data_IF_000612125681
#
_entry.id   IF_000612125681
#
_cell.length_a   1.000
_cell.length_b   1.000
_cell.length_c   1.000
_cell.angle_alpha   90.00
_cell.angle_beta   90.00
_cell.angle_gamma   90.00
#
_symmetry.space_group_name_H-M   'P 1'
#
loop_
_entity.id
_entity.type
_entity.pdbx_description
1 polymer ?
#
# COMPACT_ATOMS: atom_id res chain seq x y z
N UNK A 1 14.45 -10.59 36.18
CA UNK A 1 13.31 -9.63 35.84
C UNK A 1 12.55 -10.60 36.04
N UNK A 2 11.08 -10.76 36.48
CA UNK A 2 10.02 -11.63 35.94
C UNK A 2 9.78 -10.95 34.49
N UNK A 3 8.92 -12.49 33.62
CA UNK A 3 8.57 -11.81 32.29
C UNK A 3 7.53 -10.70 32.40
N UNK A 4 7.91 -9.80 31.75
CA UNK A 4 7.18 -8.57 31.55
C UNK A 4 5.37 -9.12 31.04
N UNK A 5 4.54 -9.38 30.86
CA UNK A 5 3.10 -9.60 30.66
C UNK A 5 2.56 -8.41 30.61
N UNK A 6 2.12 -7.64 29.75
CA UNK A 6 1.78 -6.33 29.36
C UNK A 6 1.16 -6.61 27.71
N UNK A 7 -0.16 -6.64 27.84
CA UNK A 7 -1.29 -6.71 27.44
C UNK A 7 -2.27 -5.38 26.90
N UNK A 8 -1.74 -4.96 25.58
CA UNK A 8 -3.09 -3.59 26.19
C UNK A 8 -3.79 -3.59 25.34
N UNK A 9 -5.43 -3.06 25.63
CA UNK A 9 -6.50 -3.35 25.19
C UNK A 9 -6.65 -2.62 24.01
N UNK A 10 -6.09 -3.11 22.76
CA UNK A 10 -6.07 -3.25 21.14
C UNK A 10 -7.20 -4.07 20.80
N UNK A 11 -7.93 -3.31 20.01
CA UNK A 11 -9.14 -3.83 19.12
C UNK A 11 -8.21 -4.59 17.90
N UNK A 12 -7.96 -5.66 17.35
CA UNK A 12 -7.30 -6.17 16.26
C UNK A 12 -8.90 -5.84 15.08
N UNK A 13 -8.63 -4.94 14.23
CA UNK A 13 -9.08 -5.31 12.81
C UNK A 13 -8.44 -5.45 11.32
N UNK A 14 -9.11 -6.52 10.89
CA UNK A 14 -8.32 -6.95 9.00
C UNK A 14 -8.50 -5.65 8.25
N UNK A 15 -7.39 -5.71 7.25
CA UNK A 15 -7.35 -4.68 5.72
C UNK A 15 -6.68 -5.51 4.74
N UNK A 16 -7.18 -4.98 3.56
CA UNK A 16 -6.36 -6.42 3.09
C UNK A 16 -4.86 -5.45 2.77
N UNK A 17 -4.94 -4.11 2.90
CA UNK A 17 -2.93 -3.31 2.46
C UNK A 17 -2.80 -3.16 4.16
N UNK A 18 -1.57 -3.99 4.30
CA UNK A 18 -0.58 -3.80 5.62
C UNK A 18 -0.04 -2.35 6.07
N UNK A 19 0.19 -1.39 4.89
CA UNK A 19 0.35 -0.17 5.60
C UNK A 19 -0.96 0.71 6.08
N UNK A 20 -1.78 1.04 5.51
CA UNK A 20 -3.04 1.71 5.64
C UNK A 20 -3.88 0.85 6.86
N UNK A 21 -3.62 -0.26 6.75
CA UNK A 21 -4.09 -1.12 8.02
C UNK A 21 -3.43 -0.66 9.22
N UNK A 22 -2.27 -0.69 9.20
CA UNK A 22 -1.67 -0.43 10.54
C UNK A 22 -1.78 0.99 10.53
N UNK A 23 -1.74 2.05 9.89
CA UNK A 23 -2.08 3.57 9.81
C UNK A 23 -3.68 3.51 10.70
N UNK A 24 -4.73 2.77 9.79
CA UNK A 24 -6.03 2.80 10.49
C UNK A 24 -6.17 2.16 11.84
N UNK A 25 -5.44 1.02 12.12
CA UNK A 25 -5.79 0.62 13.30
C UNK A 25 -4.83 1.66 14.27
N UNK A 26 -3.57 1.59 14.21
CA UNK A 26 -3.36 2.72 15.51
C UNK A 26 -3.74 3.89 15.67
N UNK A 27 -4.83 4.65 14.67
CA UNK A 27 -5.41 5.67 15.10
C UNK A 27 -6.39 5.46 15.45
N UNK A 28 -7.49 4.20 15.12
CA UNK A 28 -8.66 3.89 15.97
C UNK A 28 -8.15 3.74 17.29
N UNK A 29 -7.17 2.87 17.70
CA UNK A 29 -6.77 2.07 19.14
C UNK A 29 -6.58 3.99 19.98
N UNK A 30 -6.03 5.05 19.12
CA UNK A 30 -6.04 6.53 19.73
C UNK A 30 -7.64 7.04 19.49
N UNK A 31 -8.64 6.69 19.35
CA UNK A 31 -9.96 7.23 19.21
C UNK A 31 -10.10 7.95 17.73
N UNK A 32 -9.11 7.75 16.77
CA UNK A 32 -9.82 8.62 15.40
C UNK A 32 -10.03 7.19 14.67
N UNK A 33 -11.82 6.97 14.34
CA UNK A 33 -11.99 6.12 13.71
C UNK A 33 -12.28 6.38 12.43
N UNK A 34 -11.37 5.67 11.54
CA UNK A 34 -10.99 5.78 10.29
C UNK A 34 -11.25 4.48 9.95
N UNK A 35 -11.36 4.30 8.72
CA UNK A 35 -11.28 3.15 7.81
C UNK A 35 -9.86 2.75 7.15
N UNK A 36 -9.51 1.97 6.78
CA UNK A 36 -8.38 1.32 5.57
C UNK A 36 -8.41 2.48 4.46
N UNK A 37 -9.62 2.70 4.04
CA UNK A 37 -9.55 3.19 2.87
C UNK A 37 -9.36 4.70 2.61
N UNK A 38 -9.75 5.23 3.86
CA UNK A 38 -10.14 6.93 4.37
C UNK A 38 -8.24 7.13 4.68
N UNK A 39 -7.79 5.83 5.59
CA UNK A 39 -6.21 5.94 5.73
C UNK A 39 -5.13 6.24 4.65
N UNK A 40 -5.54 5.33 3.31
CA UNK A 40 -4.93 5.43 2.24
C UNK A 40 -5.12 6.22 1.59
N UNK A 41 -6.46 7.18 1.49
CA UNK A 41 -6.96 8.42 0.51
C UNK A 41 -6.04 9.97 1.38
N UNK A 42 -6.37 9.69 2.78
CA UNK A 42 -5.48 10.73 3.19
C UNK A 42 -4.12 10.60 2.86
N UNK A 43 -3.44 9.23 3.52
CA UNK A 43 -2.27 9.31 2.72
C UNK A 43 -1.82 9.58 1.47
N UNK A 44 -2.72 9.78 0.55
CA UNK A 44 -2.17 10.60 -0.91
C UNK A 44 -1.68 9.07 -1.45
N UNK A 45 -2.06 7.86 -1.40
CA UNK A 45 -1.11 6.51 -1.91
C UNK A 45 -1.11 5.82 -2.79
N UNK A 46 -2.52 6.22 -3.51
CA UNK A 46 -2.59 6.13 -5.19
C UNK A 46 -1.84 6.32 -6.24
N UNK A 47 -0.83 6.12 -6.92
CA UNK A 47 0.16 6.56 -7.98
C UNK A 47 0.23 5.61 -9.36
N UNK A 48 0.89 6.20 -9.92
CA UNK A 48 1.43 4.88 -11.05
C UNK A 48 2.98 5.45 -11.36
N UNK A 49 3.66 4.72 -11.19
CA UNK A 49 4.78 4.90 -11.90
C UNK A 49 5.67 3.58 -12.63
N UNK A 50 6.52 3.75 -14.15
CA UNK A 50 7.16 2.50 -14.33
C UNK A 50 8.69 3.24 -15.12
N UNK A 51 9.22 2.45 -14.22
CA UNK A 51 10.74 2.70 -13.80
C UNK A 51 11.91 1.60 -14.95
N UNK A 52 12.40 1.92 -16.53
CA UNK A 52 12.66 0.39 -17.19
C UNK A 52 13.78 0.69 -16.48
N UNK A 53 14.63 1.57 -16.13
CA UNK A 53 15.84 1.61 -15.30
C UNK A 53 16.25 0.96 -14.05
N UNK A 54 15.33 1.17 -13.20
CA UNK A 54 15.06 0.35 -11.91
C UNK A 54 14.41 -0.78 -11.59
N UNK A 55 15.62 -2.04 -11.26
CA UNK A 55 15.34 -3.15 -11.48
C UNK A 55 14.81 -3.53 -10.20
N UNK A 56 13.76 -4.44 -10.31
CA UNK A 56 13.30 -5.26 -8.87
C UNK A 56 13.38 -6.38 -9.39
N UNK A 57 14.07 -7.53 -8.87
CA UNK A 57 14.28 -9.01 -9.02
C UNK A 57 14.83 -9.21 -10.53
N UNK A 58 15.82 -8.23 -10.91
CA UNK A 58 16.10 -8.11 -12.56
C UNK A 58 14.90 -7.59 -13.54
N UNK A 59 13.86 -7.26 -12.96
CA UNK A 59 12.97 -6.68 -14.00
C UNK A 59 12.68 -5.03 -13.66
N UNK A 60 12.20 -4.43 -14.68
CA UNK A 60 11.53 -2.90 -14.69
C UNK A 60 10.52 -3.26 -13.46
N UNK A 61 10.74 -1.43 -12.77
CA UNK A 61 9.90 -1.04 -11.44
C UNK A 61 8.50 -1.32 -12.05
N UNK A 62 7.42 -1.67 -11.83
CA UNK A 62 5.76 -0.64 -12.32
C UNK A 62 6.00 -0.74 -10.66
N UNK A 63 5.16 0.39 -10.16
CA UNK A 63 4.20 0.50 -8.97
C UNK A 63 3.06 1.36 -9.21
N UNK A 64 2.02 1.11 -8.51
CA UNK A 64 0.71 1.75 -8.12
C UNK A 64 0.56 2.43 -7.13
N UNK A 65 1.82 2.52 -6.29
CA UNK A 65 1.55 3.39 -4.58
C UNK A 65 2.40 4.06 -4.56
N UNK A 66 2.79 5.07 -3.63
CA UNK A 66 3.47 6.13 -3.31
C UNK A 66 4.54 5.24 -2.35
N UNK A 67 5.60 5.78 -2.38
CA UNK A 67 6.45 4.97 -1.35
C UNK A 67 6.40 4.98 0.07
N UNK A 68 6.96 3.18 0.12
CA UNK A 68 6.68 2.68 1.90
C UNK A 68 7.17 3.19 2.84
N UNK A 69 6.43 3.36 3.93
CA UNK A 69 6.15 4.71 4.86
C UNK A 69 5.93 5.75 5.08
N UNK A 70 5.03 6.32 3.55
CA UNK A 70 4.04 7.77 3.89
C UNK A 70 3.41 8.06 3.79
N UNK A 71 2.59 6.52 4.22
CA UNK A 71 0.81 6.22 4.26
C UNK A 71 0.69 7.13 5.58
N UNK A 72 1.23 6.28 6.44
CA UNK A 72 1.26 6.84 8.27
C UNK A 72 1.93 8.58 8.25
N UNK A 73 3.10 8.54 7.13
CA UNK A 73 3.08 10.07 7.41
C UNK A 73 2.04 11.29 7.17
N UNK A 74 1.80 10.76 5.77
CA UNK A 74 0.92 11.59 5.17
C UNK A 74 -0.29 11.70 6.16
N UNK A 75 -0.89 10.89 6.59
CA UNK A 75 -2.37 10.32 7.39
C UNK A 75 -2.31 11.39 8.86
N UNK A 76 -0.99 11.13 9.82
CA UNK A 76 -0.78 11.55 10.71
C UNK A 76 -0.37 12.92 11.10
N UNK A 77 0.05 13.52 9.54
CA UNK A 77 0.29 15.44 9.69
C UNK A 77 -1.32 15.80 8.87
N UNK A 78 -1.68 15.05 7.91
CA UNK A 78 -2.99 15.78 7.82
C UNK A 78 -3.83 15.58 8.66
N UNK A 79 -4.09 14.61 9.73
CA UNK A 79 -4.71 14.83 11.04
C UNK A 79 -4.21 15.91 12.82
N UNK A 80 -3.09 16.47 12.09
CA UNK A 80 -2.80 16.98 13.30
C UNK A 80 -1.84 15.67 14.44
N UNK A 81 -1.75 14.62 13.93
CA UNK A 81 -1.30 13.73 15.15
C UNK A 81 0.39 13.63 14.96
N UNK A 82 1.31 13.66 16.24
CA UNK A 82 2.06 13.36 16.19
C UNK A 82 2.87 11.89 16.55
N UNK A 83 3.70 11.79 15.69
CA UNK A 83 4.42 10.14 15.86
C UNK A 83 5.82 10.02 15.78
N UNK A 84 6.38 9.65 16.54
CA UNK A 84 7.76 9.41 16.78
C UNK A 84 8.06 7.84 15.71
N UNK A 85 8.83 7.88 15.46
CA UNK A 85 10.12 6.53 14.15
C UNK A 85 11.18 6.92 14.60
N UNK A 86 11.78 5.75 14.91
CA UNK A 86 12.85 4.63 15.00
C UNK A 86 13.95 4.05 14.31
N UNK A 87 14.83 4.08 13.94
CA UNK A 87 15.67 2.82 13.14
C UNK A 87 16.97 2.66 13.94
N UNK A 88 17.13 1.18 13.90
CA UNK A 88 18.13 0.53 14.56
C UNK A 88 18.64 -0.02 13.41
N UNK A 89 20.85 -0.19 14.42
CA UNK A 89 21.72 -1.09 14.07
C UNK A 89 21.36 -1.95 14.26
N UNK A 90 21.43 -2.05 15.74
CA UNK A 90 21.47 -2.92 16.55
C UNK A 90 20.01 -3.92 17.22
N UNK A 91 19.61 -5.34 16.72
CA UNK A 91 18.82 -5.67 17.23
C UNK A 91 18.22 -5.56 18.61
N UNK A 92 19.08 -6.36 19.44
CA UNK A 92 19.14 -6.39 20.68
C UNK A 92 18.42 -4.48 21.64
N UNK A 93 18.97 -3.53 20.77
CA UNK A 93 18.48 -2.46 21.46
C UNK A 93 17.35 -1.72 20.60
N UNK A 94 17.35 -2.15 19.71
CA UNK A 94 15.35 -2.75 18.67
C UNK A 94 14.37 -3.29 19.72
N UNK A 95 14.81 -4.36 20.05
CA UNK A 95 14.10 -5.59 20.88
C UNK A 95 13.64 -4.81 22.32
N UNK A 96 14.52 -3.82 23.15
CA UNK A 96 15.00 -3.15 24.03
C UNK A 96 13.72 -2.20 24.13
N UNK A 97 14.26 -1.41 23.31
CA UNK A 97 13.62 0.14 22.97
C UNK A 97 11.68 -0.26 22.33
N UNK A 98 11.67 -1.52 21.69
CA UNK A 98 10.26 -2.13 21.78
C UNK A 98 9.52 -2.47 23.21
N UNK A 99 10.25 -2.85 23.66
CA UNK A 99 9.98 -3.87 25.22
C UNK A 99 9.13 -2.22 25.73
N UNK A 100 10.08 -1.29 26.24
CA UNK A 100 9.95 -0.39 26.45
C UNK A 100 8.75 0.66 26.39
N UNK A 101 7.99 0.24 25.06
CA UNK A 101 7.18 1.64 24.95
C UNK A 101 6.06 0.40 24.80
N UNK A 102 6.20 -0.85 24.27
CA UNK A 102 4.91 -1.72 25.15
C UNK A 102 4.69 -1.29 26.82
N UNK A 103 5.88 -1.26 27.48
CA UNK A 103 5.41 -1.24 29.10
C UNK A 103 4.74 -0.33 29.54
N UNK A 104 5.18 0.62 28.43
CA UNK A 104 4.00 2.21 28.84
C UNK A 104 2.51 2.60 28.47
N UNK A 105 2.16 1.37 27.70
CA UNK A 105 0.82 1.10 27.58
C UNK A 105 0.24 1.74 25.82
N UNK A 106 1.51 2.03 24.88
CA UNK A 106 1.34 2.45 23.52
C UNK A 106 1.68 0.91 22.64
N UNK A 107 0.75 0.97 21.50
CA UNK A 107 0.77 0.06 20.43
C UNK A 107 2.03 0.07 19.47
N UNK A 108 2.56 -0.33 18.87
CA UNK A 108 3.95 -0.34 18.51
C UNK A 108 3.45 -0.61 16.72
N UNK A 109 3.59 0.18 15.50
CA UNK A 109 3.67 -0.01 14.22
C UNK A 109 5.23 -0.56 13.83
N UNK A 110 5.74 -1.34 13.27
CA UNK A 110 6.60 -1.79 12.78
C UNK A 110 6.84 -2.13 11.21
N UNK A 111 7.78 -1.71 10.37
CA UNK A 111 8.13 -2.82 9.43
C UNK A 111 8.57 -4.21 9.45
N UNK A 112 8.77 -5.14 8.90
CA UNK A 112 9.16 -6.31 8.93
C UNK A 112 8.99 -6.81 7.54
N UNK A 113 10.35 -8.34 7.17
CA UNK A 113 10.55 -9.32 6.28
C UNK A 113 9.50 -10.21 6.40
N UNK A 114 8.06 -10.37 6.11
CA UNK A 114 7.35 -11.20 5.06
C UNK A 114 7.68 -13.27 6.00
N UNK A 115 9.03 -13.43 4.78
CA UNK A 115 9.82 -14.40 5.09
C UNK A 115 9.98 -15.40 6.47
N UNK A 116 10.14 -14.38 7.57
CA UNK A 116 10.60 -14.59 9.13
C UNK A 116 9.61 -14.66 9.69
N UNK A 117 7.79 -14.41 9.07
CA UNK A 117 7.05 -14.50 10.55
C UNK A 117 6.91 -15.84 10.48
N UNK A 118 6.82 -16.53 11.33
CA UNK A 118 6.09 -17.66 11.82
C UNK A 118 4.75 -18.24 11.39
N UNK A 119 3.85 -17.39 11.69
CA UNK A 119 2.48 -17.18 11.71
C UNK A 119 2.19 -17.43 9.77
N UNK A 120 3.16 -16.81 9.00
CA UNK A 120 2.62 -17.14 7.42
C UNK A 120 2.48 -18.31 7.24
N UNK A 121 1.77 -19.05 6.21
CA UNK A 121 2.23 -20.56 5.97
C UNK A 121 3.30 -20.39 4.94
N UNK A 122 4.27 -21.45 5.03
CA UNK A 122 5.15 -21.34 4.10
C UNK A 122 5.42 -21.45 2.94
N UNK A 123 4.24 -21.25 1.84
CA UNK A 123 4.03 -21.30 0.59
C UNK A 123 3.83 -19.88 0.06
N UNK A 124 3.24 -18.99 1.29
CA UNK A 124 2.99 -17.47 1.42
C UNK A 124 4.52 -16.59 1.68
N UNK A 125 5.37 -17.32 2.05
CA UNK A 125 7.04 -16.34 3.05
C UNK A 125 7.67 -16.16 1.90
N UNK A 126 7.45 -15.02 1.26
CA UNK A 126 8.06 -14.54 -0.21
C UNK A 126 9.09 -13.45 1.18
N UNK A 127 10.49 -13.16 0.28
CA UNK A 127 10.98 -12.09 0.55
C UNK A 127 10.79 -10.99 0.40
N UNK A 128 10.89 -9.97 1.38
CA UNK A 128 9.73 -8.61 1.09
C UNK A 128 9.38 -8.33 1.94
N UNK A 129 10.91 -7.31 1.97
CA UNK A 129 10.84 -7.18 3.46
C UNK A 129 10.17 -5.09 3.87
N UNK A 130 8.84 -4.94 3.49
CA UNK A 130 7.97 -3.61 3.73
C UNK A 130 6.97 -4.06 4.05
N UNK A 131 6.52 -5.11 5.00
CA UNK A 131 5.25 -5.96 5.42
C UNK A 131 5.03 -4.65 7.13
N UNK A 132 3.71 -4.97 7.43
CA UNK A 132 3.79 -3.74 8.27
C UNK A 132 2.74 -4.29 9.39
N UNK A 133 3.29 -4.49 10.31
CA UNK A 133 2.82 -5.06 11.99
C UNK A 133 2.33 -4.17 13.05
N UNK A 134 1.69 -4.41 14.15
CA UNK A 134 1.42 -3.65 14.57
C UNK A 134 1.44 -4.79 16.61
N UNK A 135 2.51 -4.69 16.87
CA UNK A 135 2.66 -5.24 18.28
C UNK A 135 2.31 -4.45 19.74
N UNK A 136 0.88 -5.46 20.08
CA UNK A 136 0.51 -4.48 20.94
C UNK A 136 0.46 -4.98 22.56
N UNK A 137 1.38 -6.01 22.48
CA UNK A 137 1.42 -6.88 23.80
C UNK A 137 2.63 -7.81 24.14
N UNK A 138 3.38 -8.28 25.36
CA UNK A 138 4.21 -9.52 25.05
C UNK A 138 3.71 -10.05 26.20
N UNK A 139 4.11 -11.46 26.27
CA UNK A 139 3.39 -12.40 27.49
C UNK A 139 4.84 -12.93 27.38
N UNK A 140 6.04 -13.05 28.16
CA UNK A 140 7.39 -13.97 28.57
C UNK A 140 8.11 -13.77 27.30
N UNK A 141 8.33 -14.51 27.08
CA UNK A 141 9.16 -14.18 25.43
C UNK A 141 8.40 -14.03 23.70
N UNK A 142 7.24 -13.95 24.03
CA UNK A 142 6.39 -13.99 23.19
C UNK A 142 5.39 -12.44 23.00
N UNK A 143 5.53 -12.38 21.26
CA UNK A 143 4.81 -10.92 20.90
C UNK A 143 3.45 -10.76 20.78
N UNK A 144 2.38 -10.05 21.42
CA UNK A 144 0.86 -10.49 20.83
C UNK A 144 0.87 -9.44 19.41
N UNK A 145 0.68 -9.73 18.43
CA UNK A 145 0.92 -9.10 17.32
C UNK A 145 -0.62 -9.11 16.54
N UNK A 146 -1.02 -7.72 15.83
CA UNK A 146 -1.60 -7.46 15.21
C UNK A 146 -1.69 -7.18 13.80
N UNK A 147 -1.41 -8.19 12.54
CA UNK A 147 -0.74 -8.04 11.36
C UNK A 147 -2.67 -8.05 10.50
N UNK A 148 -2.60 -7.04 10.04
CA UNK A 148 -3.79 -6.67 9.82
C UNK A 148 -4.34 -7.55 8.37
N UNK A 149 -3.30 -7.89 7.41
CA UNK A 149 -3.97 -8.96 6.78
C UNK A 149 -4.37 -10.26 7.32
N UNK A 150 -4.66 -10.84 8.40
CA UNK A 150 -4.54 -11.72 9.05
C UNK A 150 -6.45 -11.32 9.75
N UNK A 151 -7.11 -12.24 9.93
CA UNK A 151 -8.70 -12.38 10.58
C UNK A 151 -8.41 -12.09 12.46
N UNK A 152 -7.47 -12.77 12.76
CA UNK A 152 -7.33 -13.11 14.05
C UNK A 152 -5.63 -12.43 14.63
N UNK A 153 -6.03 -11.87 15.76
CA UNK A 153 -4.52 -11.50 16.44
C UNK A 153 -3.61 -12.99 15.81
N UNK A 154 -1.93 -12.44 16.51
CA UNK A 154 -1.26 -13.44 15.89
C UNK A 154 -0.37 -13.29 17.35
N UNK A 155 0.44 -14.64 17.48
CA UNK A 155 1.73 -14.66 18.48
C UNK A 155 3.04 -14.60 17.37
N UNK A 156 4.10 -14.13 17.86
CA UNK A 156 5.49 -14.63 17.34
C UNK A 156 6.77 -14.01 18.50
N UNK A 157 7.41 -15.42 17.88
CA UNK A 157 8.37 -14.94 19.38
C UNK A 157 9.28 -13.96 19.43
N UNK A 158 10.23 -13.49 20.18
CA UNK A 158 11.33 -12.58 20.30
C UNK A 158 12.31 -12.96 19.27
N UNK A 159 12.39 -14.18 19.25
CA UNK A 159 13.46 -14.63 17.56
C UNK A 159 13.24 -14.06 16.71
N UNK A 160 11.83 -14.88 16.30
CA UNK A 160 11.39 -14.54 15.06
C UNK A 160 11.20 -12.98 14.63
N UNK A 161 10.66 -12.53 15.74
CA UNK A 161 10.12 -10.91 15.24
C UNK A 161 11.80 -10.17 15.00
N UNK A 162 12.70 -10.75 15.80
CA UNK A 162 14.00 -10.13 15.77
C UNK A 162 14.17 -10.03 14.29
N UNK A 163 14.41 -11.44 13.75
CA UNK A 163 14.59 -11.88 12.36
C UNK A 163 14.05 -11.13 11.86
N UNK A 164 12.65 -10.77 11.54
CA UNK A 164 11.61 -10.33 10.68
C UNK A 164 12.03 -9.00 10.45
N UNK A 165 12.32 -7.96 12.13
CA UNK A 165 12.60 -6.65 12.17
C UNK A 165 14.14 -6.16 11.20
N UNK A 166 15.27 -7.57 11.00
CA UNK A 166 16.19 -7.16 10.09
C UNK A 166 16.88 -8.34 9.27
N UNK A 167 15.21 -8.17 8.78
CA UNK A 167 15.75 -9.08 7.31
C UNK A 167 16.37 -8.25 6.24
N UNK A 168 17.21 -8.80 5.25
CA UNK A 168 18.16 -8.19 4.86
C UNK A 168 17.68 -8.23 3.25
N UNK A 169 18.35 -7.61 2.76
CA UNK A 169 17.71 -6.81 0.87
C UNK A 169 17.08 -5.57 0.71
N UNK A 170 16.43 -5.59 -0.49
CA UNK A 170 16.10 -4.49 -0.94
C UNK A 170 14.92 -4.39 -0.06
N UNK A 171 14.64 -3.18 0.69
CA UNK A 171 13.73 -2.34 1.39
C UNK A 171 13.66 -3.14 2.60
N UNK A 172 15.46 -3.32 3.22
CA UNK A 172 15.02 -3.97 4.98
C UNK A 172 14.61 -2.84 5.57
N UNK A 173 14.22 -3.71 6.86
CA UNK A 173 13.23 -3.00 7.98
C UNK A 173 14.00 -1.87 8.69
N UNK A 174 15.55 -2.69 8.81
CA UNK A 174 16.53 -2.01 9.95
C UNK A 174 15.93 -1.78 11.25
N UNK A 175 15.13 -2.54 11.78
CA UNK A 175 14.40 -2.74 13.47
C UNK A 175 13.57 -1.36 13.39
N UNK A 176 12.70 -0.97 12.24
CA UNK A 176 12.07 0.13 11.97
C UNK A 176 10.64 0.30 12.38
N UNK A 177 10.28 0.62 13.54
CA UNK A 177 9.13 1.09 14.36
C UNK A 177 8.93 2.29 14.80
N UNK A 178 7.41 2.63 14.80
CA UNK A 178 6.73 3.59 15.10
C UNK A 178 5.44 4.13 15.88
N UNK A 179 5.01 4.90 16.43
CA UNK A 179 4.36 4.88 17.58
C UNK A 179 3.48 6.29 17.50
N UNK A 180 2.18 6.48 18.17
CA UNK A 180 1.82 7.57 18.28
C UNK A 180 1.42 8.58 19.36
N UNK A 181 2.23 9.56 19.61
CA UNK A 181 2.96 10.19 20.90
C UNK A 181 1.70 11.29 21.28
N UNK A 182 1.11 12.11 20.29
CA UNK A 182 -0.19 13.13 20.71
C UNK A 182 -1.31 12.88 19.28
N UNK A 183 -2.25 12.82 20.22
CA UNK A 183 -3.50 12.74 19.34
C UNK A 183 -4.44 13.40 19.20
N UNK A 184 -4.46 14.91 18.76
CA UNK A 184 -5.60 15.68 19.29
C UNK A 184 -7.13 15.30 19.58
N UNK A 185 -7.82 16.04 20.41
CA UNK A 185 -9.28 15.78 20.67
C UNK A 185 -10.14 15.84 19.73
N UNK A 186 -9.94 16.82 18.74
CA UNK A 186 -10.89 16.98 17.61
C UNK A 186 -9.73 16.86 16.46
N UNK A 187 -9.86 16.03 15.16
CA UNK A 187 -9.32 16.08 14.23
C UNK A 187 -10.19 16.87 12.83
N UNK A 188 -9.66 17.33 11.93
CA UNK A 188 -10.60 17.79 11.06
C UNK A 188 -10.02 17.28 9.64
N UNK A 189 -10.76 15.83 10.05
CA UNK A 189 -11.47 14.54 8.53
C UNK A 189 -11.14 15.17 7.25
N UNK A 190 -12.05 16.58 7.19
CA UNK A 190 -12.77 17.03 5.66
C UNK A 190 -11.58 17.49 5.11
N UNK A 191 -10.49 18.32 5.89
CA UNK A 191 -9.74 19.37 5.74
C UNK A 191 -8.37 18.13 5.30
N UNK A 192 -8.77 16.62 5.98
CA UNK A 192 -7.19 16.15 5.25
C UNK A 192 -7.72 14.92 4.54
N UNK A 193 -9.02 14.87 4.02
CA UNK A 193 -9.52 14.14 2.96
C UNK A 193 -9.48 15.37 1.35
N UNK A 194 -9.43 16.10 1.74
CA UNK A 194 -9.06 17.55 0.78
C UNK A 194 -7.77 17.41 -0.12
N UNK A 195 -6.73 18.03 0.97
CA UNK A 195 -5.66 17.69 1.04
C UNK A 195 -5.16 16.33 0.52
N UNK A 196 -5.55 14.87 0.72
CA UNK A 196 -5.01 13.80 0.01
C UNK A 196 -5.65 13.48 -1.39
N UNK A 197 -6.63 14.21 -1.51
CA UNK A 197 -7.32 13.99 -2.97
C UNK A 197 -6.16 15.15 -3.90
N UNK A 198 -6.51 16.47 -3.53
CA UNK A 198 -5.56 17.20 -4.45
C UNK A 198 -4.03 16.89 -4.63
N UNK A 199 -3.09 16.09 -3.67
CA UNK A 199 -2.35 15.26 -3.65
C UNK A 199 -2.06 13.89 -4.54
N UNK A 200 -3.26 13.09 -4.75
CA UNK A 200 -3.20 12.32 -5.99
C UNK A 200 -3.49 12.77 -6.81
N UNK A 201 -3.90 13.90 -7.58
CA UNK A 201 -4.12 14.60 -8.47
C UNK A 201 -3.09 15.35 -9.15
N UNK A 202 -2.57 15.87 -8.38
CA UNK A 202 -1.55 16.50 -9.00
C UNK A 202 -0.06 15.40 -9.30
N UNK A 203 -0.29 14.55 -8.59
CA UNK A 203 0.70 13.17 -8.67
C UNK A 203 0.32 12.67 -10.03
N UNK A 204 -1.04 12.32 -10.42
CA UNK A 204 -1.52 11.53 -11.66
C UNK A 204 -1.18 12.77 -12.41
N UNK A 205 -1.56 13.83 -12.46
CA UNK A 205 -1.62 14.84 -13.86
C UNK A 205 -0.47 15.81 -14.52
N UNK A 206 0.12 16.11 -12.95
CA UNK A 206 0.90 17.53 -12.68
C UNK A 206 2.15 17.43 -12.64
N UNK A 207 3.53 16.04 -12.71
CA UNK A 207 3.90 15.56 -12.55
C UNK A 207 4.96 15.77 -13.86
N UNK A 208 5.90 16.20 -14.22
CA UNK A 208 6.35 16.99 -15.36
C UNK A 208 7.20 15.71 -15.35
N UNK A 209 7.19 14.11 -15.36
CA UNK A 209 8.38 13.67 -15.93
C UNK A 209 7.19 12.17 -16.65
N UNK A 210 7.67 12.01 -17.82
CA UNK A 210 6.45 11.20 -18.53
C UNK A 210 6.63 9.38 -17.99
N UNK A 211 7.10 9.48 -17.38
CA UNK A 211 6.70 8.01 -16.58
C UNK A 211 6.16 7.85 -15.51
N UNK A 212 5.72 9.11 -14.56
CA UNK A 212 4.55 9.00 -13.36
C UNK A 212 3.70 9.44 -14.32
N UNK A 213 2.61 8.97 -12.57
CA UNK A 213 0.91 9.15 -13.00
C UNK A 213 0.48 8.81 -14.42
N UNK A 214 -0.51 9.52 -14.98
CA UNK A 214 -1.13 9.03 -16.41
C UNK A 214 -0.40 8.85 -17.71
N UNK A 215 0.52 9.90 -17.43
CA UNK A 215 1.39 9.86 -18.76
C UNK A 215 2.92 8.68 -18.91
N UNK A 216 2.88 8.22 -17.31
CA UNK A 216 3.74 6.90 -17.09
C UNK A 216 2.75 5.60 -17.89
N UNK A 217 0.96 5.47 -17.23
CA UNK A 217 0.42 4.30 -17.83
C UNK A 217 0.45 4.33 -19.77
N UNK A 218 0.29 5.59 -20.00
CA UNK A 218 0.65 5.79 -21.85
C UNK A 218 1.78 5.36 -22.35
N UNK A 219 2.86 5.83 -21.24
CA UNK A 219 4.31 5.56 -21.99
C UNK A 219 5.00 4.01 -22.02
N UNK A 220 4.25 3.44 -20.74
CA UNK A 220 4.13 1.49 -20.62
C UNK A 220 3.25 0.80 -21.38
N UNK A 221 2.22 1.55 -21.76
CA UNK A 221 1.30 1.23 -23.21
C UNK A 221 2.26 1.16 -24.30
N UNK A 222 2.89 2.06 -25.15
CA UNK A 222 3.30 1.90 -26.21
C UNK A 222 4.81 0.90 -25.67
N UNK A 223 5.53 1.50 -24.97
CA UNK A 223 6.81 0.09 -24.83
C UNK A 223 5.95 -1.63 -25.02
N UNK A 224 4.83 -2.17 -24.35
CA UNK A 224 4.26 -3.39 -24.00
C UNK A 224 4.25 -3.49 -25.46
N UNK A 225 3.67 -2.66 -26.14
CA UNK A 225 3.15 -2.60 -27.71
C UNK A 225 4.50 -3.69 -28.90
N UNK A 226 5.67 -3.09 -28.47
CA UNK A 226 6.52 -3.24 -29.04
C UNK A 226 7.62 -4.00 -28.02
N UNK A 227 6.95 -5.12 -26.98
CA UNK A 227 8.04 -5.96 -26.40
C UNK A 227 8.47 -7.27 -26.95
N UNK A 228 7.54 -8.09 -27.94
CA UNK A 228 8.01 -8.90 -28.32
C UNK A 228 8.64 -9.09 -29.59
N UNK A 229 8.94 -7.76 -30.50
CA UNK A 229 10.11 -7.50 -31.38
C UNK A 229 11.19 -7.26 -30.16
N UNK A 230 11.18 -6.74 -29.26
CA UNK A 230 12.66 -5.72 -28.68
C UNK A 230 12.91 -6.86 -27.99
N UNK A 231 12.22 -7.71 -27.13
CA UNK A 231 12.70 -8.60 -26.06
C UNK A 231 12.56 -9.88 -26.49
N UNK A 232 11.59 -9.86 -27.34
CA UNK A 232 11.42 -12.31 -27.78
C UNK A 232 10.59 -12.43 -26.58
N UNK A 233 9.43 -13.06 -27.06
CA UNK A 233 8.24 -13.88 -26.27
C UNK A 233 8.77 -13.61 -24.80
N UNK A 234 9.87 -14.49 -24.63
CA UNK A 234 9.79 -15.23 -23.22
C UNK A 234 10.00 -13.56 -22.26
N UNK A 235 11.32 -12.93 -22.57
CA UNK A 235 11.22 -12.01 -21.76
C UNK A 235 10.02 -11.33 -21.92
N UNK A 236 9.40 -10.54 -22.89
CA UNK A 236 8.04 -9.74 -23.07
C UNK A 236 6.73 -10.72 -22.23
N UNK A 237 7.16 -11.85 -22.05
CA UNK A 237 5.76 -12.24 -21.03
C UNK A 237 6.42 -12.15 -19.47
N UNK A 238 8.09 -12.31 -19.63
CA UNK A 238 8.07 -12.32 -17.96
C UNK A 238 7.63 -11.16 -17.69
N UNK A 239 8.03 -9.80 -18.30
CA UNK A 239 7.86 -8.49 -18.03
C UNK A 239 6.11 -8.16 -17.97
N UNK A 240 5.46 -8.76 -18.56
CA UNK A 240 3.70 -8.46 -18.35
C UNK A 240 3.64 -9.37 -17.00
N UNK A 241 3.98 -11.14 -16.80
CA UNK A 241 3.69 -11.22 -15.39
C UNK A 241 4.39 -10.52 -14.17
N UNK A 242 5.29 -9.86 -14.32
CA UNK A 242 6.05 -8.86 -13.26
C UNK A 242 4.49 -7.93 -13.11
N UNK A 243 4.19 -7.06 -14.18
CA UNK A 243 3.10 -5.82 -13.79
C UNK A 243 2.32 -6.64 -13.18
N UNK A 244 1.50 -7.52 -13.75
CA UNK A 244 0.46 -8.09 -12.71
C UNK A 244 0.52 -8.26 -11.54
N UNK A 245 1.92 -9.14 -11.38
CA UNK A 245 1.91 -9.44 -9.99
C UNK A 245 2.09 -8.18 -8.81
N UNK A 246 2.84 -6.86 -9.54
CA UNK A 246 2.73 -5.24 -9.17
C UNK A 246 1.60 -5.45 -8.74
N UNK A 247 0.38 -5.50 -9.61
CA UNK A 247 -0.72 -4.66 -9.91
C UNK A 247 -1.68 -5.76 -9.05
N UNK A 248 -1.80 -7.07 -8.85
CA UNK A 248 -2.64 -7.65 -8.03
C UNK A 248 -2.55 -8.00 -7.12
N UNK A 249 -1.25 -8.60 -6.71
CA UNK A 249 -0.88 -9.29 -5.61
C UNK A 249 -0.19 -8.43 -4.48
N UNK A 250 0.76 -7.74 -4.97
CA UNK A 250 1.77 -6.50 -3.99
C UNK A 250 0.88 -5.69 -3.35
N UNK A 251 0.20 -6.08 -2.37
CA UNK A 251 -0.35 -5.37 -1.47
C UNK A 251 -1.59 -4.20 -1.85
N UNK A 252 -2.28 -4.45 -2.95
CA UNK A 252 -2.74 -3.59 -3.55
C UNK A 252 -4.42 -3.64 -3.10
N UNK A 253 -4.71 -5.00 -2.85
CA UNK A 253 -6.45 -4.99 -2.37
C UNK A 253 -6.89 -5.36 -4.24
N UNK A 254 -6.08 -5.46 -5.17
CA UNK A 254 -6.50 -5.92 -6.63
C UNK A 254 -6.49 -4.39 -7.13
N UNK A 255 -6.02 -4.23 -8.80
CA UNK A 255 -6.28 -3.61 -9.62
C UNK A 255 -5.52 -2.30 -9.37
N UNK A 256 -3.83 -2.33 -8.90
CA UNK A 256 -3.24 -1.43 -8.79
C UNK A 256 -4.01 -0.21 -7.62
N UNK A 257 -4.78 -0.58 -6.56
CA UNK A 257 -5.52 -0.08 -5.51
C UNK A 257 -6.97 0.98 -6.17
N UNK A 258 -7.02 0.72 -7.23
CA UNK A 258 -8.38 1.70 -7.72
C UNK A 258 -9.39 1.65 -6.81
N UNK A 259 -9.61 -0.03 -6.30
CA UNK A 259 -10.89 -0.23 -5.05
C UNK A 259 -11.04 0.34 -4.22
N UNK A 260 -9.64 0.50 -3.63
CA UNK A 260 -9.45 1.28 -2.30
C UNK A 260 -9.81 2.50 -2.28
N UNK A 261 -9.01 2.81 -2.95
CA UNK A 261 -9.53 4.45 -3.57
C UNK A 261 -10.77 4.79 -3.76
N UNK A 262 -11.50 4.35 -4.75
CA UNK A 262 -12.89 4.16 -5.16
C UNK A 262 -13.54 4.07 -3.53
N UNK A 263 -13.56 3.21 -2.64
CA UNK A 263 -14.07 3.12 -1.52
C UNK A 263 -13.36 4.36 -0.70
N UNK A 264 -12.36 4.97 -0.73
CA UNK A 264 -12.17 5.92 0.06
C UNK A 264 -12.89 7.44 -0.70
N UNK A 265 -13.56 7.54 -1.92
CA UNK A 265 -14.13 8.52 -2.53
C UNK A 265 -15.31 8.30 -1.94
N UNK A 266 -16.30 6.88 -1.70
CA UNK A 266 -17.15 6.48 -1.33
C UNK A 266 -17.61 7.40 0.10
N UNK A 267 -16.63 7.22 0.87
CA UNK A 267 -16.89 7.45 2.20
C UNK A 267 -16.38 9.11 2.18
N UNK A 268 -15.55 9.94 1.36
CA UNK A 268 -15.38 11.15 1.56
C UNK A 268 -17.19 11.89 0.94
N UNK A 269 -17.48 11.46 0.06
CA UNK A 269 -18.70 11.72 -0.43
C UNK A 269 -19.96 11.97 0.85
N UNK A 270 -19.42 11.32 1.91
CA UNK A 270 -20.41 11.65 2.88
C UNK A 270 -20.04 12.37 4.11
N UNK A 271 -18.43 11.94 4.30
CA UNK A 271 -17.88 12.92 4.88
C UNK A 271 -17.98 14.95 4.75
N UNK A 272 -17.29 14.69 3.41
CA UNK A 272 -17.27 16.34 2.72
C UNK A 272 -19.15 16.71 2.25
N UNK A 273 -20.06 16.01 2.56
CA UNK A 273 -21.34 16.31 1.66
C UNK A 273 -21.32 16.45 0.41
N UNK A 274 -20.58 15.77 -0.44
CA UNK A 274 -20.03 16.28 -2.23
C UNK A 274 -20.75 14.70 -2.91
N UNK A 275 -22.08 14.66 -3.03
CA UNK A 275 -22.70 13.32 -3.81
C UNK A 275 -21.83 13.11 -4.90
N UNK A 276 -21.14 13.95 -5.84
CA UNK A 276 -20.74 13.76 -7.00
C UNK A 276 -19.50 12.96 -6.85
N UNK A 277 -18.47 13.04 -5.61
CA UNK A 277 -17.82 12.29 -5.10
C UNK A 277 -18.13 10.66 -5.35
N UNK A 278 -19.81 10.03 -4.81
CA UNK A 278 -20.27 8.60 -5.43
C UNK A 278 -19.86 8.97 -7.20
N UNK A 279 -20.45 9.13 -7.94
CA UNK A 279 -20.32 9.24 -9.62
C UNK A 279 -18.42 8.65 -10.03
N UNK A 280 -17.83 9.73 -9.35
CA UNK A 280 -16.29 9.63 -9.49
C UNK A 280 -15.73 8.32 -8.96
N UNK A 281 -16.00 7.99 -7.70
CA UNK A 281 -16.28 6.41 -6.83
C UNK A 281 -16.35 5.36 -7.97
N UNK A 282 -17.76 5.27 -8.73
CA UNK A 282 -18.34 4.62 -9.76
C UNK A 282 -17.46 4.20 -10.84
N UNK A 283 -17.05 5.42 -11.19
CA UNK A 283 -15.88 5.54 -12.65
C UNK A 283 -14.44 4.70 -11.92
N UNK A 284 -13.68 5.03 -10.75
CA UNK A 284 -12.66 4.45 -10.19
C UNK A 284 -13.13 3.45 -10.24
N UNK A 285 -14.40 2.42 -9.71
CA UNK A 285 -14.48 0.76 -10.23
C UNK A 285 -14.44 0.80 -10.88
N UNK A 286 -14.89 1.25 -12.63
CA UNK A 286 -14.81 0.57 -13.60
C UNK A 286 -13.56 0.80 -14.02
N UNK A 287 -12.99 1.68 -14.05
CA UNK A 287 -11.55 1.79 -14.18
C UNK A 287 -10.56 0.93 -13.57
N UNK A 288 -10.60 0.07 -11.86
CA UNK A 288 -10.47 -0.59 -11.48
C UNK A 288 -10.62 -2.00 -12.53
N UNK A 289 -11.60 -2.66 -12.60
CA UNK A 289 -11.78 -3.38 -13.54
C UNK A 289 -11.55 -3.55 -15.01
N UNK A 290 -11.20 -2.63 -15.68
CA UNK A 290 -10.61 -2.53 -16.98
C UNK A 290 -9.10 -2.40 -16.92
N UNK A 291 -8.26 -2.20 -15.24
CA UNK A 291 -7.05 -2.65 -15.12
C UNK A 291 -6.65 -4.16 -14.64
N UNK A 292 -7.95 -4.65 -14.33
CA UNK A 292 -8.44 -6.46 -14.25
C UNK A 292 -8.31 -6.94 -15.61
N UNK A 293 -8.87 -6.24 -16.09
CA UNK A 293 -9.04 -6.72 -17.68
C UNK A 293 -7.53 -6.93 -18.48
N UNK A 294 -6.95 -5.78 -18.13
CA UNK A 294 -5.55 -6.29 -18.44
C UNK A 294 -4.58 -7.30 -17.86
N UNK A 295 -5.12 -7.46 -16.39
CA UNK A 295 -4.59 -8.94 -16.24
C UNK A 295 -4.84 -10.05 -16.36
N UNK A 296 -5.81 -10.34 -16.60
CA UNK A 296 -6.62 -11.41 -17.06
C UNK A 296 -5.99 -11.34 -18.58
N UNK A 297 -5.88 -10.30 -19.61
CA UNK A 297 -5.46 -10.60 -20.65
C UNK A 297 -3.74 -11.13 -20.88
N UNK A 298 -2.90 -10.35 -20.07
CA UNK A 298 -2.17 -10.78 -19.85
C UNK A 298 -1.36 -11.97 -18.85
N UNK A 299 -2.42 -12.75 -18.17
CA UNK A 299 -2.24 -14.02 -17.23
C UNK A 299 -2.82 -15.06 -18.82
N UNK A 300 -3.58 -14.72 -19.52
CA UNK A 300 -3.80 -15.94 -20.38
C UNK A 300 -2.88 -15.67 -21.91
N UNK A 301 -1.81 -14.35 -22.19
CA UNK A 301 -0.73 -14.41 -22.59
C UNK A 301 0.15 -15.22 -22.11
N UNK A 302 0.47 -14.59 -20.72
CA UNK A 302 1.63 -15.66 -20.23
C UNK A 302 1.67 -17.26 -20.33
N UNK A 303 0.50 -17.81 -20.04
CA UNK A 303 0.05 -19.24 -20.18
C UNK A 303 0.18 -19.66 -21.65
N UNK A 304 0.51 -18.95 -23.10
CA UNK A 304 0.70 -19.76 -23.91
C UNK A 304 -0.76 -19.67 -24.83
N UNK A 305 -1.86 -19.09 -23.98
CA UNK A 305 -3.32 -19.22 -24.63
C UNK A 305 -3.78 -17.78 -25.27
N UNK A 306 -2.62 -17.72 -26.43
CA UNK A 306 -2.69 -15.94 -27.31
C UNK A 306 -3.50 -16.61 -28.44
N UNK A 307 -5.00 -15.60 -28.24
CA UNK A 307 -5.81 -15.65 -29.15
C UNK A 307 -6.11 -14.09 -29.83
N UNK A 308 -6.59 -13.59 -31.09
CA UNK A 308 -6.83 -12.30 -31.26
C UNK A 308 -7.11 -11.22 -30.19
N UNK A 309 -7.67 -11.61 -29.20
CA UNK A 309 -8.27 -10.69 -27.85
C UNK A 309 -7.05 -10.16 -26.90
N UNK A 310 -5.95 -11.39 -26.69
CA UNK A 310 -5.05 -10.95 -26.08
C UNK A 310 -3.38 -10.90 -26.13
N UNK A 311 -3.16 -9.83 -27.24
CA UNK A 311 -2.20 -9.69 -27.91
C UNK A 311 -1.32 -8.80 -27.01
N UNK A 312 -0.10 -8.49 -27.37
CA UNK A 312 0.63 -7.36 -26.59
C UNK A 312 -0.12 -5.64 -27.35
N UNK A 313 -0.24 -6.03 -28.23
CA UNK A 313 -1.05 -4.54 -28.63
C UNK A 313 -2.63 -4.34 -28.24
N UNK A 314 -2.98 -5.37 -28.44
CA UNK A 314 -4.51 -5.54 -27.46
C UNK A 314 -4.28 -4.82 -25.80
N UNK A 315 -3.33 -5.43 -24.59
CA UNK A 315 -3.03 -4.82 -23.69
C UNK A 315 -2.93 -4.08 -23.64
N UNK A 316 -1.95 -3.07 -25.04
CA UNK A 316 -1.59 -1.88 -24.65
C UNK A 316 -2.82 -0.54 -24.75
N UNK A 317 -3.18 -1.40 -25.63
CA UNK A 317 -4.70 -0.24 -25.69
C UNK A 317 -5.84 -0.57 -24.32
N UNK A 318 -5.53 -1.65 -23.82
CA UNK A 318 -5.88 -1.53 -22.32
C UNK A 318 -5.95 0.06 -21.49
N UNK A 319 -4.63 -0.18 -21.74
CA UNK A 319 -3.75 0.50 -20.75
C UNK A 319 -3.39 2.25 -21.28
N UNK A 320 -4.03 2.34 -22.49
CA UNK A 320 -4.18 3.66 -23.31
C UNK A 320 -5.68 4.36 -22.92
N UNK A 321 -6.99 3.63 -22.55
CA UNK A 321 -7.73 3.16 -22.17
C UNK A 321 -7.94 3.64 -20.83
N UNK A 322 -7.31 3.00 -20.06
CA UNK A 322 -7.05 3.12 -18.47
C UNK A 322 -6.58 4.38 -18.22
N UNK A 323 -5.58 5.04 -18.95
CA UNK A 323 -4.74 6.63 -19.19
C UNK A 323 -5.75 7.36 -19.37
N UNK A 324 -6.49 7.40 -20.66
CA UNK A 324 -7.38 8.14 -21.07
C UNK A 324 -8.73 8.43 -19.56
N UNK A 325 -9.17 7.11 -18.99
CA UNK A 325 -9.86 7.41 -18.12
C UNK A 325 -9.72 8.11 -17.07
N UNK A 326 -8.21 7.59 -16.60
CA UNK A 326 -7.50 8.01 -15.86
C UNK A 326 -7.62 9.30 -15.64
N UNK A 327 -7.04 9.74 -16.90
CA UNK A 327 -6.95 11.61 -17.24
C UNK A 327 -8.05 12.40 -16.85
N UNK A 328 -9.27 11.80 -17.70
CA UNK A 328 -10.66 12.19 -17.30
C UNK A 328 -10.78 12.45 -15.77
N UNK A 329 -10.73 11.60 -15.28
CA UNK A 329 -11.48 11.07 -13.71
C UNK A 329 -10.55 11.96 -13.03
N UNK A 330 -9.19 12.39 -12.89
CA UNK A 330 -8.34 13.07 -11.84
C UNK A 330 -8.49 14.34 -11.94
N UNK A 331 -9.17 15.06 -13.55
CA UNK A 331 -9.48 16.17 -14.08
C UNK A 331 -10.47 16.30 -13.34
N UNK A 332 -11.70 15.66 -13.80
CA UNK A 332 -13.08 15.95 -12.66
C UNK A 332 -12.90 16.13 -10.93
N UNK A 333 -12.11 15.33 -10.58
CA UNK A 333 -11.77 15.30 -9.52
C UNK A 333 -11.20 16.48 -8.77
N UNK A 334 -9.92 16.75 -9.50
CA UNK A 334 -9.56 18.35 -9.40
C UNK A 334 -10.18 19.32 -9.35
N UNK A 335 -11.09 19.55 -10.47
CA UNK A 335 -12.21 20.25 -10.45
C UNK A 335 -13.01 20.53 -9.44
N UNK A 336 -13.64 18.93 -9.15
CA UNK A 336 -14.64 18.76 -7.68
C UNK A 336 -14.22 19.51 -6.42
N UNK A 337 -12.98 18.92 -6.03
CA UNK A 337 -11.99 19.52 -4.98
C UNK A 337 -11.18 20.65 -4.98
N UNK A 338 -11.09 21.45 -6.30
CA UNK A 338 -10.69 22.92 -5.96
C UNK A 338 -12.15 23.67 -6.22
N UNK A 339 -13.27 23.10 -5.45
CA UNK A 339 -14.12 23.99 -4.90
C UNK A 339 -13.91 25.31 -5.40
#
# INVERSE_FOLDING_TARGET
MPPNNQKINFVHRQSAHCESGVAANLLFHHGINISESMAFGIGASLFFGYFPFIKINGLPLTTFRGATGQILKRVTKGLGVQAKRHRFWDPEKAMNALDRIIDQGIPVGMQTGVYWLPYFPPALRFHFNAHNIIVYGKEGTEYLVSDPVFDEPVVCSRMDLMKARFAQGALAPKGKMYYLTRVPDHVDIAAAIVRGIKDVCKTMLKIPFPLIGVRGIRFLAGRIENWPEKLGEAKASLNIGHIIRMQEEIGTGGAGFRFIYAAFLQEAAEILGEKRLLNISGKMTEIGDRWREFALFGVRNCKGRVLKGNTYPAMADILRDCANQEDELFHNLADLINL
#
